data_IF_761058857145
#
_entry.id   IF_761058857145
#
_cell.length_a   1.000
_cell.length_b   1.000
_cell.length_c   1.000
_cell.angle_alpha   90.00
_cell.angle_beta   90.00
_cell.angle_gamma   90.00
#
_symmetry.space_group_name_H-M   'P 1'
#
loop_
_entity.id
_entity.type
_entity.pdbx_description
1 polymer ?
#
# COMPACT_ATOMS: atom_id res chain seq x y z
N UNK A 1 26.60 -62.58 -2.93
CA UNK A 1 26.49 -61.58 -2.04
C UNK A 1 26.15 -60.58 -2.42
N UNK A 2 25.03 -60.12 -2.99
CA UNK A 2 24.47 -58.91 -3.61
C UNK A 2 23.40 -58.48 -2.79
N UNK A 3 22.72 -57.63 -1.71
CA UNK A 3 22.00 -57.31 -0.86
C UNK A 3 21.19 -55.97 -1.84
N UNK A 4 20.08 -56.31 -2.38
CA UNK A 4 19.34 -55.34 -2.59
C UNK A 4 18.89 -54.18 -1.95
N UNK A 5 19.08 -53.24 -2.33
CA UNK A 5 18.61 -51.54 -1.92
C UNK A 5 17.35 -51.40 -2.17
N UNK A 6 16.15 -52.02 -1.80
CA UNK A 6 14.71 -51.48 -2.36
C UNK A 6 14.52 -50.27 -1.32
N UNK A 7 14.32 -48.85 -1.82
CA UNK A 7 14.15 -47.70 -1.20
C UNK A 7 12.45 -47.85 -0.75
N UNK A 8 12.00 -47.66 0.51
CA UNK A 8 10.64 -48.10 0.21
C UNK A 8 9.81 -46.81 -0.47
N UNK A 9 9.07 -46.83 -1.32
CA UNK A 9 8.07 -45.96 -1.80
C UNK A 9 7.21 -45.67 -1.06
N UNK A 10 7.04 -43.88 -0.90
CA UNK A 10 6.00 -43.88 0.05
C UNK A 10 5.01 -43.66 -0.88
N UNK A 11 4.17 -44.59 0.04
CA UNK A 11 2.44 -44.43 -0.40
C UNK A 11 2.05 -43.11 -0.33
N UNK A 12 0.86 -42.72 -1.30
CA UNK A 12 -0.18 -41.92 -1.09
C UNK A 12 -1.13 -41.50 -0.02
N UNK A 13 -0.88 -41.86 1.02
CA UNK A 13 -1.92 -41.64 1.96
C UNK A 13 -1.88 -41.27 3.43
N UNK A 14 -0.72 -40.06 3.72
CA UNK A 14 -0.36 -39.60 4.68
C UNK A 14 -0.79 -38.05 4.03
N UNK A 15 -1.64 -37.61 4.25
CA UNK A 15 -2.03 -36.34 3.93
C UNK A 15 -3.17 -36.04 4.52
N UNK A 16 -3.45 -36.36 5.88
CA UNK A 16 -4.82 -36.10 6.18
C UNK A 16 -5.00 -34.41 6.45
N UNK A 17 -5.82 -34.24 5.61
CA UNK A 17 -6.59 -33.32 5.45
C UNK A 17 -7.77 -33.43 6.66
N UNK A 18 -7.35 -33.23 7.85
CA UNK A 18 -7.79 -32.93 9.03
C UNK A 18 -7.28 -32.26 9.76
N UNK A 19 -7.49 -30.82 9.10
CA UNK A 19 -7.05 -29.43 10.35
C UNK A 19 -8.37 -29.38 11.00
N UNK A 20 -8.68 -29.64 11.92
CA UNK A 20 -10.07 -29.42 12.65
C UNK A 20 -9.36 -27.60 13.31
N UNK A 21 -10.38 -26.90 13.02
CA UNK A 21 -10.53 -25.68 13.66
C UNK A 21 -9.40 -25.26 14.69
N UNK A 22 -9.19 -26.38 15.53
CA UNK A 22 -8.09 -26.72 17.10
C UNK A 22 -7.10 -26.19 16.96
N UNK A 23 -5.98 -26.61 15.24
CA UNK A 23 -4.30 -26.51 15.28
C UNK A 23 -4.55 -25.31 14.59
N UNK A 24 -4.76 -23.99 15.18
CA UNK A 24 -4.43 -22.78 14.63
C UNK A 24 -3.43 -22.50 15.52
N UNK A 25 -1.88 -22.16 14.85
CA UNK A 25 -0.94 -21.54 15.53
C UNK A 25 -1.42 -20.19 16.15
N UNK A 26 -0.89 -20.07 17.30
CA UNK A 26 -1.19 -18.82 17.83
C UNK A 26 -0.64 -17.95 17.03
N UNK A 27 -0.62 -16.72 17.05
CA UNK A 27 -0.12 -15.28 16.72
C UNK A 27 1.58 -15.24 16.88
N UNK A 28 1.80 -15.82 18.38
CA UNK A 28 3.18 -15.40 18.53
C UNK A 28 4.23 -16.40 18.10
N UNK A 29 3.27 -17.90 17.75
CA UNK A 29 4.30 -18.90 17.31
C UNK A 29 4.23 -18.26 15.54
N UNK A 30 3.41 -17.86 15.09
CA UNK A 30 3.47 -17.37 13.73
C UNK A 30 4.50 -16.34 13.33
N UNK A 31 4.51 -15.60 14.38
CA UNK A 31 5.59 -14.55 14.78
C UNK A 31 6.88 -14.76 14.67
N UNK A 32 7.30 -16.15 15.46
CA UNK A 32 8.08 -16.68 16.08
C UNK A 32 8.88 -17.42 14.65
N UNK A 33 7.55 -18.05 14.00
CA UNK A 33 7.90 -18.89 12.27
C UNK A 33 8.15 -17.15 11.59
N UNK A 34 7.90 -16.48 11.42
CA UNK A 34 8.11 -15.50 10.39
C UNK A 34 10.08 -14.76 10.54
N UNK A 35 10.14 -14.61 12.01
CA UNK A 35 11.22 -13.59 12.66
C UNK A 35 12.43 -14.99 11.67
N UNK A 36 12.06 -16.22 12.21
CA UNK A 36 12.99 -17.52 12.08
C UNK A 36 13.35 -17.63 10.14
N UNK A 37 12.49 -17.30 9.67
CA UNK A 37 12.43 -17.75 8.38
C UNK A 37 13.45 -16.62 7.81
N UNK A 38 12.90 -14.89 8.05
CA UNK A 38 13.96 -13.59 7.95
C UNK A 38 15.11 -14.03 8.79
N UNK A 39 15.46 -14.22 9.46
CA UNK A 39 16.73 -14.48 10.03
C UNK A 39 17.74 -15.67 9.37
N UNK A 40 16.85 -16.79 8.56
CA UNK A 40 17.90 -17.93 7.89
C UNK A 40 17.96 -17.31 6.39
N UNK A 41 17.17 -16.53 5.86
CA UNK A 41 17.21 -16.64 4.39
C UNK A 41 18.01 -14.84 4.44
N UNK A 42 18.49 -14.38 5.66
CA UNK A 42 19.13 -13.26 5.75
C UNK A 42 19.14 -11.66 4.87
N UNK A 43 19.45 -10.83 4.57
CA UNK A 43 18.91 -9.87 3.51
C UNK A 43 18.28 -10.38 1.81
N UNK A 44 18.20 -11.45 2.30
CA UNK A 44 17.77 -12.61 0.98
C UNK A 44 15.99 -12.77 1.43
N UNK A 45 15.52 -12.41 2.83
CA UNK A 45 14.48 -12.56 3.19
C UNK A 45 13.25 -12.03 2.46
N UNK A 46 12.23 -12.96 1.83
CA UNK A 46 11.00 -11.74 0.84
C UNK A 46 10.57 -11.17 1.38
N UNK A 47 10.27 -10.32 0.56
CA UNK A 47 9.52 -8.79 0.71
C UNK A 47 7.94 -9.42 1.39
N UNK A 48 7.79 -10.65 1.05
CA UNK A 48 6.32 -10.86 1.57
C UNK A 48 6.22 -11.37 3.03
N UNK A 49 7.25 -11.87 3.10
CA UNK A 49 7.68 -12.47 4.68
C UNK A 49 7.34 -11.07 5.47
N UNK A 50 8.13 -10.26 5.25
CA UNK A 50 8.10 -8.85 5.74
C UNK A 50 6.89 -8.33 5.98
N UNK A 51 6.11 -8.08 4.79
CA UNK A 51 4.57 -7.69 4.69
C UNK A 51 3.73 -8.47 5.96
N UNK A 52 3.99 -9.56 6.19
CA UNK A 52 3.09 -10.48 6.64
C UNK A 52 3.69 -10.63 8.56
N UNK A 53 4.49 -10.19 8.84
CA UNK A 53 5.26 -10.01 10.02
C UNK A 53 5.11 -8.33 10.12
N UNK A 54 4.91 -7.52 9.41
CA UNK A 54 4.25 -5.57 9.51
C UNK A 54 3.13 -6.11 10.34
N UNK A 55 2.12 -6.82 9.46
CA UNK A 55 0.77 -7.11 9.05
C UNK A 55 0.26 -7.65 10.96
N UNK A 56 1.20 -8.69 10.88
CA UNK A 56 1.06 -9.17 12.42
C UNK A 56 1.19 -7.97 13.66
N UNK A 57 2.58 -7.75 13.44
CA UNK A 57 3.10 -6.33 14.36
C UNK A 57 1.83 -5.08 14.76
N UNK A 58 0.78 -4.61 13.45
CA UNK A 58 0.28 -3.86 13.29
C UNK A 58 -0.73 -4.34 13.96
N UNK A 59 -1.60 -5.27 13.93
CA UNK A 59 -2.23 -6.17 15.08
C UNK A 59 -1.86 -6.24 16.45
N UNK A 60 -1.09 -6.13 16.55
CA UNK A 60 -0.44 -6.25 18.07
C UNK A 60 0.00 -5.08 18.78
N UNK A 61 -0.42 -3.73 17.99
CA UNK A 61 -0.02 -2.09 17.58
C UNK A 61 1.57 -1.71 17.84
N UNK A 62 2.48 -2.86 17.45
CA UNK A 62 4.24 -2.58 17.94
C UNK A 62 4.11 -1.51 17.15
N UNK A 63 5.20 -0.62 17.83
CA UNK A 63 5.83 0.66 17.31
C UNK A 63 6.67 0.47 15.94
N UNK A 64 7.48 -0.97 15.96
CA UNK A 64 8.22 -1.06 15.03
C UNK A 64 7.85 -1.27 13.46
N UNK A 65 6.63 -1.24 13.57
CA UNK A 65 5.68 -1.78 12.33
C UNK A 65 6.12 -0.70 11.27
N UNK A 66 6.23 0.16 11.34
CA UNK A 66 6.64 1.27 9.74
C UNK A 66 7.97 0.67 9.46
N UNK A 67 8.95 0.29 10.23
CA UNK A 67 10.39 0.17 9.78
C UNK A 67 10.15 -0.97 9.10
N UNK A 68 9.22 -2.17 10.03
CA UNK A 68 9.06 -3.71 9.20
C UNK A 68 8.69 -3.04 7.47
N UNK A 69 7.59 -2.72 7.73
CA UNK A 69 6.91 -2.02 6.03
C UNK A 69 8.37 -1.61 5.23
N UNK A 70 9.24 -0.98 5.67
CA UNK A 70 10.20 -0.46 4.86
C UNK A 70 10.87 -1.33 4.38
N UNK A 71 11.56 -2.46 5.65
CA UNK A 71 12.54 -3.47 5.17
C UNK A 71 12.20 -4.25 3.64
N UNK A 72 10.54 -4.32 3.57
CA UNK A 72 10.18 -5.50 2.81
C UNK A 72 10.03 -4.45 1.71
N UNK A 73 10.13 -3.23 1.38
CA UNK A 73 10.51 -2.30 -0.21
C UNK A 73 11.87 -2.26 -0.24
N UNK A 74 12.81 -2.90 0.75
CA UNK A 74 14.22 -3.24 0.13
C UNK A 74 14.67 -4.63 0.07
N UNK A 75 13.54 -5.53 0.17
CA UNK A 75 14.10 -6.85 -0.01
C UNK A 75 14.21 -6.92 -1.48
N UNK A 76 15.20 -7.94 -1.80
CA UNK A 76 15.16 -8.03 -3.45
C UNK A 76 13.96 -8.92 -3.77
N UNK A 77 13.50 -7.86 -5.46
CA UNK A 77 12.32 -9.05 -5.55
C UNK A 77 12.22 -10.52 -6.26
N UNK A 78 11.40 -10.64 -6.29
CA UNK A 78 11.21 -12.01 -6.76
C UNK A 78 10.98 -11.23 -8.25
N UNK A 79 12.32 -11.21 -9.10
CA UNK A 79 12.09 -10.77 -10.60
C UNK A 79 10.44 -11.83 -11.50
N UNK A 80 9.98 -13.17 -11.00
CA UNK A 80 9.12 -13.41 -11.30
C UNK A 80 8.65 -12.36 -12.72
N UNK A 81 7.92 -12.74 -13.85
CA UNK A 81 7.37 -12.03 -14.95
C UNK A 81 6.30 -11.03 -14.96
N UNK A 82 5.94 -11.55 -13.73
CA UNK A 82 4.11 -11.06 -13.51
C UNK A 82 3.98 -10.36 -12.40
N UNK A 83 3.97 -8.84 -12.24
CA UNK A 83 3.58 -8.16 -11.14
C UNK A 83 4.65 -7.72 -9.64
N UNK A 84 5.92 -6.99 -10.12
CA UNK A 84 6.76 -6.38 -9.38
C UNK A 84 6.14 -5.20 -9.26
N UNK A 85 5.90 -4.11 -10.38
CA UNK A 85 5.85 -2.99 -10.03
C UNK A 85 4.29 -2.87 -9.25
N UNK A 86 3.28 -3.76 -9.41
CA UNK A 86 2.08 -3.84 -8.89
C UNK A 86 2.39 -3.95 -7.08
N UNK A 87 3.17 -5.07 -7.12
CA UNK A 87 3.72 -5.63 -5.64
C UNK A 87 4.18 -4.47 -4.91
N UNK A 88 5.13 -3.65 -5.31
CA UNK A 88 6.13 -2.52 -4.89
C UNK A 88 4.77 -1.34 -4.72
N UNK A 89 3.77 -1.09 -5.24
CA UNK A 89 2.90 0.42 -5.33
C UNK A 89 2.18 -0.48 -4.09
N UNK A 90 1.98 -1.90 -4.22
CA UNK A 90 1.28 -2.03 -2.98
C UNK A 90 1.64 -1.96 -1.45
N UNK A 91 2.82 -2.13 -1.38
CA UNK A 91 3.67 -2.23 -0.20
C UNK A 91 4.11 -0.71 -0.27
N UNK A 92 4.01 0.17 -0.41
CA UNK A 92 4.33 1.34 -0.74
C UNK A 92 2.93 2.40 -0.28
N UNK A 93 1.64 1.77 -0.62
CA UNK A 93 0.24 2.06 -0.25
C UNK A 93 -0.14 1.47 1.84
N UNK A 94 0.68 -0.17 1.43
CA UNK A 94 0.78 -0.23 3.29
C UNK A 94 1.16 0.37 4.32
N UNK A 95 2.58 0.69 3.53
CA UNK A 95 3.83 1.81 4.55
C UNK A 95 3.11 2.96 4.42
N UNK A 96 2.58 4.00 3.32
CA UNK A 96 1.36 5.13 3.80
C UNK A 96 0.81 4.78 4.83
N UNK A 97 -0.35 3.83 4.50
CA UNK A 97 -1.52 3.61 5.46
C UNK A 97 -1.07 3.76 7.20
N UNK A 98 0.18 2.81 7.63
CA UNK A 98 0.80 2.61 8.78
C UNK A 98 1.24 4.07 9.03
N UNK A 99 1.93 4.52 8.27
CA UNK A 99 2.51 6.19 8.54
C UNK A 99 1.25 7.36 8.84
N UNK A 100 0.18 7.02 7.94
CA UNK A 100 -1.14 7.91 8.21
C UNK A 100 -1.79 7.43 9.95
N UNK A 101 -1.94 5.94 10.07
CA UNK A 101 -2.41 6.02 11.39
C UNK A 101 -1.75 5.92 12.88
N UNK A 102 -0.31 6.30 12.20
CA UNK A 102 0.76 6.25 13.32
C UNK A 102 0.88 7.93 13.11
N UNK A 103 0.14 9.03 12.74
CA UNK A 103 0.24 10.43 12.63
C UNK A 103 1.29 10.62 12.41
N UNK A 104 1.59 10.62 11.61
CA UNK A 104 2.75 10.98 9.83
C UNK A 104 2.05 11.36 8.81
N UNK A 105 1.23 12.42 8.86
CA UNK A 105 0.65 12.03 7.49
C UNK A 105 1.31 12.71 6.10
N UNK A 106 2.29 13.25 6.77
CA UNK A 106 3.53 14.28 5.32
C UNK A 106 4.68 12.66 4.77
N UNK A 107 4.29 11.82 5.74
CA UNK A 107 5.43 10.74 5.15
C UNK A 107 4.79 9.87 4.42
N UNK A 108 3.18 9.73 4.90
CA UNK A 108 2.27 8.90 4.43
C UNK A 108 2.07 9.70 2.94
N UNK A 109 1.72 10.60 2.77
CA UNK A 109 1.72 11.36 1.29
C UNK A 109 2.44 11.01 0.35
N UNK A 110 3.89 11.18 0.99
CA UNK A 110 5.06 10.57 0.25
C UNK A 110 5.29 9.40 0.12
N UNK A 111 4.41 8.45 0.65
CA UNK A 111 4.74 7.02 0.41
C UNK A 111 3.82 6.65 -0.63
N UNK A 112 2.65 7.24 -0.45
CA UNK A 112 0.79 7.45 -1.52
C UNK A 112 1.74 7.46 -3.08
N UNK A 113 2.52 8.93 -3.05
CA UNK A 113 2.96 9.31 -4.22
C UNK A 113 3.64 8.22 -4.73
N UNK A 114 5.04 7.74 -4.23
CA UNK A 114 5.51 6.38 -4.71
C UNK A 114 5.22 5.01 -4.54
N UNK A 115 3.71 4.83 -4.43
CA UNK A 115 2.51 4.00 -5.00
C UNK A 115 1.83 4.21 -5.56
N UNK A 116 1.64 5.42 -6.17
CA UNK A 116 1.36 5.78 -7.39
C UNK A 116 2.18 6.00 -8.59
N UNK A 117 3.57 6.32 -8.36
CA UNK A 117 4.67 6.35 -9.36
C UNK A 117 4.93 4.79 -9.98
N UNK A 118 4.58 3.86 -9.29
CA UNK A 118 4.37 2.30 -9.21
C UNK A 118 3.37 2.05 -10.46
N UNK A 119 2.09 2.58 -10.09
CA UNK A 119 0.59 2.52 -10.25
C UNK A 119 -0.18 3.47 -10.61
N UNK A 120 -0.04 4.22 -11.58
CA UNK A 120 -0.69 5.84 -11.31
C UNK A 120 -1.86 5.86 -11.64
N UNK A 121 -2.90 4.64 -11.89
CA UNK A 121 -4.45 4.35 -11.26
C UNK A 121 -4.28 3.59 -10.60
N UNK A 122 -3.87 3.71 -9.43
CA UNK A 122 -3.54 2.87 -8.44
C UNK A 122 -5.19 3.62 -7.81
N UNK A 123 -6.49 3.16 -7.49
CA UNK A 123 -7.46 3.67 -6.79
C UNK A 123 -7.38 3.73 -5.26
N UNK A 124 -7.05 2.74 -4.40
CA UNK A 124 -6.49 2.76 -3.20
C UNK A 124 -5.66 3.56 -2.75
N UNK A 125 -4.77 3.70 -3.39
CA UNK A 125 -3.39 4.55 -3.08
C UNK A 125 -3.68 6.10 -3.31
N UNK A 126 -4.81 6.34 -4.47
CA UNK A 126 -5.53 7.76 -4.44
C UNK A 126 -6.38 8.32 -3.26
N UNK A 127 -7.56 7.07 -2.88
CA UNK A 127 -8.06 7.56 -1.82
C UNK A 127 -7.65 7.93 -0.40
N UNK A 128 -6.35 7.16 -0.46
CA UNK A 128 -5.55 7.03 0.93
C UNK A 128 -4.81 8.09 0.72
N UNK A 129 -4.31 8.84 -0.26
CA UNK A 129 -4.00 10.35 -0.68
C UNK A 129 -4.44 11.06 -0.06
N UNK A 130 -5.63 11.45 -1.18
CA UNK A 130 -6.71 12.25 -0.67
C UNK A 130 -7.36 11.86 1.44
N UNK A 131 -7.77 11.24 1.78
CA UNK A 131 -7.38 11.14 3.11
C UNK A 131 -6.07 12.04 4.12
N UNK A 132 -5.18 11.18 3.59
CA UNK A 132 -4.32 12.27 3.96
C UNK A 132 -3.49 13.44 4.01
N UNK A 133 -3.99 14.30 2.25
CA UNK A 133 -4.54 15.38 2.49
C UNK A 133 -5.06 16.13 3.27
N UNK A 134 -6.32 15.36 2.94
CA UNK A 134 -7.42 16.53 4.27
C UNK A 134 -6.96 16.19 5.83
N UNK A 135 -6.50 15.13 6.20
CA UNK A 135 -5.41 15.67 7.77
C UNK A 135 -4.34 16.40 7.50
N UNK A 136 -3.77 17.05 6.50
CA UNK A 136 -2.73 18.06 6.83
C UNK A 136 -3.34 19.28 5.97
N UNK A 137 -4.56 19.40 5.66
CA UNK A 137 -5.38 20.65 5.81
C UNK A 137 -5.46 20.95 3.71
N UNK A 138 -4.98 20.25 2.71
CA UNK A 138 -4.33 20.31 1.53
C UNK A 138 -5.97 20.12 0.72
N UNK A 139 -6.66 20.53 1.01
CA UNK A 139 -8.26 20.37 0.76
C UNK A 139 -8.24 20.26 -1.35
N UNK A 140 -7.84 20.88 -1.71
CA UNK A 140 -7.53 20.88 -3.08
C UNK A 140 -6.60 20.03 -3.77
N UNK A 141 -5.69 19.50 -3.25
CA UNK A 141 -5.30 18.48 -3.27
C UNK A 141 -5.47 17.08 -3.10
N UNK A 142 -6.15 16.66 -1.99
CA UNK A 142 -7.33 16.17 -1.68
C UNK A 142 -8.36 15.69 -2.86
N UNK A 143 -8.99 17.23 -3.12
CA UNK A 143 -10.31 17.08 -4.06
C UNK A 143 -9.75 16.34 -5.70
N UNK A 144 -8.49 16.83 -5.78
CA UNK A 144 -7.80 16.15 -7.35
C UNK A 144 -7.18 15.02 -7.21
N UNK A 145 -6.88 14.30 -5.70
CA UNK A 145 -6.90 12.91 -6.11
C UNK A 145 -8.08 11.98 -6.07
N UNK A 146 -9.06 12.47 -5.24
CA UNK A 146 -10.63 12.14 -5.41
C UNK A 146 -10.87 12.33 -6.73
N UNK A 147 -11.05 12.94 -7.42
CA UNK A 147 -11.18 13.24 -8.77
C UNK A 147 -10.55 12.11 -9.93
N UNK A 148 -8.67 11.90 -9.52
CA UNK A 148 -8.13 10.87 -10.18
C UNK A 148 -8.84 9.35 -9.70
N UNK A 149 -8.87 9.08 -8.98
CA UNK A 149 -9.94 7.96 -7.86
C UNK A 149 -11.21 7.60 -8.52
N UNK A 150 -12.01 8.48 -8.89
CA UNK A 150 -13.31 8.50 -9.86
C UNK A 150 -13.01 7.93 -11.21
N UNK A 151 -12.46 9.15 -11.72
CA UNK A 151 -11.76 8.86 -13.26
C UNK A 151 -11.18 7.38 -13.23
N UNK A 152 -10.65 7.01 -12.49
CA UNK A 152 -9.86 5.52 -12.45
C UNK A 152 -10.67 4.51 -12.40
N UNK A 153 -11.80 4.75 -11.38
CA UNK A 153 -12.91 3.80 -10.67
C UNK A 153 -14.09 2.97 -11.75
N UNK A 154 -14.69 1.90 -11.65
CA UNK A 154 -16.04 1.55 -12.39
C UNK A 154 -17.10 2.69 -11.89
N UNK A 155 -18.25 3.63 -12.57
CA UNK A 155 -19.00 4.44 -12.35
C UNK A 155 -19.94 3.73 -11.04
N UNK A 156 -20.18 2.80 -11.03
CA UNK A 156 -21.07 2.08 -9.76
C UNK A 156 -19.93 2.10 -8.53
N UNK A 157 -18.81 2.30 -8.30
CA UNK A 157 -18.06 2.38 -7.17
C UNK A 157 -17.97 3.92 -6.89
N UNK A 158 -18.33 4.69 -7.30
CA UNK A 158 -18.00 6.05 -6.87
C UNK A 158 -18.85 6.99 -6.48
N UNK A 159 -20.01 6.89 -6.04
CA UNK A 159 -20.64 7.22 -5.64
C UNK A 159 -20.42 8.12 -4.01
N UNK A 160 -19.81 7.05 -3.13
CA UNK A 160 -19.04 7.72 -2.12
C UNK A 160 -17.89 8.88 -2.34
N UNK A 161 -17.11 8.47 -2.81
CA UNK A 161 -15.89 9.54 -3.94
C UNK A 161 -16.76 10.67 -4.22
N UNK A 162 -18.02 10.98 -5.01
CA UNK A 162 -18.34 11.93 -5.64
C UNK A 162 -19.08 12.78 -4.34
N UNK A 163 -19.64 12.17 -3.41
CA UNK A 163 -20.33 12.81 -2.21
C UNK A 163 -19.47 13.37 -1.11
N UNK A 164 -17.97 12.61 -1.56
CA UNK A 164 -17.03 13.37 -0.37
C UNK A 164 -16.17 14.75 -1.28
N UNK A 165 -16.38 14.45 -2.37
CA UNK A 165 -16.01 15.31 -3.13
C UNK A 165 -16.74 16.83 -3.67
N UNK A 166 -17.77 16.36 -3.33
CA UNK A 166 -19.60 17.31 -3.13
C UNK A 166 -19.20 18.12 -2.01
N UNK A 167 -18.90 17.77 -0.63
CA UNK A 167 -18.53 18.09 0.93
C UNK A 167 -17.68 19.12 0.66
N UNK A 168 -16.44 18.77 -0.06
CA UNK A 168 -14.83 19.32 0.24
C UNK A 168 -15.28 20.76 -0.86
N UNK A 169 -15.91 20.16 -1.91
CA UNK A 169 -16.28 21.62 -3.11
C UNK A 169 -16.96 22.60 -2.05
N UNK A 170 -17.99 22.32 -2.05
CA UNK A 170 -18.82 23.11 -1.10
C UNK A 170 -18.19 23.84 -0.36
N UNK A 171 -17.24 23.47 0.56
CA UNK A 171 -17.10 24.10 2.19
C UNK A 171 -15.57 24.90 1.57
N UNK A 172 -15.18 24.58 0.05
CA UNK A 172 -14.21 25.51 -0.13
C UNK A 172 -14.76 26.88 -1.20
N UNK A 173 -14.56 27.86 -1.13
CA UNK A 173 -15.04 29.02 -1.67
C UNK A 173 -13.95 29.60 -2.61
N UNK A 174 -13.12 28.62 -2.43
CA UNK A 174 -11.61 29.12 -3.69
C UNK A 174 -11.97 28.97 -5.51
N UNK A 175 -13.00 28.05 -5.67
CA UNK A 175 -12.95 27.66 -7.11
C UNK A 175 -14.33 27.60 -7.54
N UNK A 176 -15.12 28.63 -7.76
CA UNK A 176 -16.61 28.60 -7.76
C UNK A 176 -17.52 28.39 -8.82
N UNK A 177 -16.65 27.75 -9.70
CA UNK A 177 -17.51 26.61 -11.15
C UNK A 177 -17.02 25.08 -10.08
N UNK A 178 -16.40 25.06 -9.14
CA UNK A 178 -15.82 23.64 -8.90
C UNK A 178 -17.54 22.62 -8.49
N UNK A 179 -17.76 23.19 -7.07
CA UNK A 179 -19.07 22.92 -6.82
C UNK A 179 -20.15 22.36 -7.70
N UNK A 180 -20.67 23.16 -8.91
CA UNK A 180 -21.41 22.81 -9.75
C UNK A 180 -21.08 21.77 -11.00
N UNK A 181 -19.69 22.04 -11.17
CA UNK A 181 -19.08 20.74 -11.96
C UNK A 181 -18.77 19.56 -11.10
N UNK A 182 -18.79 19.39 -9.78
CA UNK A 182 -18.91 17.98 -8.84
C UNK A 182 -20.42 17.74 -8.67
N UNK A 183 -21.49 18.68 -8.80
CA UNK A 183 -22.95 18.26 -9.01
C UNK A 183 -23.18 17.62 -10.02
N UNK A 184 -22.88 18.41 -10.98
CA UNK A 184 -23.40 17.53 -12.36
C UNK A 184 -22.62 15.99 -12.43
N UNK A 185 -21.40 15.83 -11.69
CA UNK A 185 -20.47 14.58 -12.03
C UNK A 185 -19.75 14.85 -13.38
N UNK A 186 -19.78 16.01 -13.57
CA UNK A 186 -18.79 16.10 -15.18
C UNK A 186 -17.05 16.23 -14.43
N UNK A 187 -16.17 14.78 -14.77
CA UNK A 187 -15.53 14.52 -14.36
C UNK A 187 -14.25 15.43 -15.25
N UNK A 188 -14.26 16.04 -16.51
CA UNK A 188 -13.29 15.72 -16.78
C UNK A 188 -13.30 17.53 -16.68
N UNK A 189 -14.44 18.19 -16.46
CA UNK A 189 -13.86 19.51 -16.03
C UNK A 189 -14.17 19.60 -14.17
N UNK A 190 -13.86 19.11 -13.71
CA UNK A 190 -13.72 18.78 -12.00
C UNK A 190 -11.65 19.12 -12.20
N UNK A 191 -11.80 17.77 -13.24
CA UNK A 191 -10.06 17.61 -13.32
C UNK A 191 -9.30 19.09 -13.89
N UNK A 192 -10.05 19.41 -14.74
CA UNK A 192 -9.24 20.75 -15.38
C UNK A 192 -8.96 21.96 -14.53
N UNK A 193 -10.57 22.10 -13.70
CA UNK A 193 -10.41 22.41 -12.63
C UNK A 193 -8.89 22.59 -11.62
N UNK A 194 -9.27 21.72 -10.99
CA UNK A 194 -7.89 21.03 -9.88
C UNK A 194 -6.86 20.44 -10.77
N UNK A 195 -6.72 21.17 -11.77
CA UNK A 195 -5.27 20.74 -12.68
C UNK A 195 -3.90 21.11 -11.54
N UNK A 196 -4.29 22.82 -11.16
CA UNK A 196 -3.22 23.23 -10.54
C UNK A 196 -3.15 22.87 -9.59
N UNK A 197 -3.27 21.88 -8.77
CA UNK A 197 -3.78 21.40 -7.36
C UNK A 197 -3.03 20.05 -7.86
N UNK A 198 -3.02 19.31 -8.90
CA UNK A 198 -2.87 17.87 -9.33
C UNK A 198 -0.97 17.38 -9.04
N UNK A 199 -0.09 18.26 -9.09
CA UNK A 199 1.29 18.05 -8.75
C UNK A 199 1.42 16.94 -7.57
N UNK A 200 1.05 16.68 -6.69
CA UNK A 200 1.30 15.66 -6.23
C UNK A 200 0.44 14.19 -7.12
N UNK A 201 -0.07 14.05 -7.99
CA UNK A 201 -0.25 12.85 -8.62
C UNK A 201 0.63 13.47 -9.72
N UNK A 202 1.14 13.97 -10.27
CA UNK A 202 1.95 13.66 -11.27
C UNK A 202 3.55 13.36 -10.47
N UNK A 203 3.41 12.14 -10.97
CA UNK A 203 4.63 11.11 -10.85
C UNK A 203 5.86 11.53 -11.32
N UNK A 204 5.81 11.62 -12.63
CA UNK A 204 6.71 12.26 -13.63
C UNK A 204 8.11 12.81 -12.89
N UNK A 205 7.53 13.66 -12.06
CA UNK A 205 8.46 14.07 -11.34
C UNK A 205 9.27 13.75 -9.90
N UNK A 206 8.99 12.36 -9.49
CA UNK A 206 9.78 11.84 -8.42
C UNK A 206 11.14 12.00 -8.55
N UNK A 207 11.76 12.09 -7.33
CA UNK A 207 13.05 12.71 -7.57
C UNK A 207 14.00 11.27 -7.42
N UNK A 208 14.76 11.93 -7.93
CA UNK A 208 16.04 10.69 -8.29
C UNK A 208 16.55 9.98 -7.38
N UNK A 209 16.27 9.71 -6.25
CA UNK A 209 16.76 9.76 -4.90
C UNK A 209 15.93 8.32 -4.82
N UNK A 210 16.47 7.37 -4.68
CA UNK A 210 16.36 6.06 -4.36
C UNK A 210 15.09 5.28 -3.57
N UNK A 211 14.53 4.38 -3.42
CA UNK A 211 13.83 3.75 -2.48
C UNK A 211 14.31 3.87 -1.14
N UNK A 212 15.94 3.53 -0.75
CA UNK A 212 16.25 3.50 0.16
C UNK A 212 16.97 4.73 0.80
N UNK A 213 17.02 5.92 0.02
CA UNK A 213 17.28 7.21 0.74
C UNK A 213 15.94 8.08 1.13
N UNK A 214 14.52 7.81 0.53
CA UNK A 214 13.57 8.31 1.37
C UNK A 214 13.27 7.20 2.21
N UNK A 215 13.50 6.19 2.86
CA UNK A 215 13.36 5.34 4.02
C UNK A 215 14.10 6.03 4.97
N UNK A 216 15.28 6.60 4.67
CA UNK A 216 16.35 6.45 5.80
C UNK A 216 15.83 8.35 6.19
N UNK A 217 15.35 9.16 5.15
CA UNK A 217 14.63 10.46 5.38
C UNK A 217 13.57 10.22 6.36
N UNK A 218 12.68 9.29 6.25
CA UNK A 218 11.72 8.96 6.77
C UNK A 218 12.14 8.82 8.29
N UNK A 219 13.41 7.97 8.42
CA UNK A 219 14.06 7.87 9.50
C UNK A 219 13.26 5.96 10.44
N UNK A 220 12.98 5.42 9.05
CA UNK A 220 12.30 4.03 9.13
C UNK A 220 13.45 3.08 9.29
N UNK A 221 14.64 2.89 8.65
CA UNK A 221 16.10 1.92 8.11
C UNK A 221 17.09 3.64 8.37
N UNK A 222 17.96 2.39 8.83
CA UNK A 222 19.61 3.05 8.82
C UNK A 222 20.27 3.62 7.64
#
# INVERSE_FOLDING_TARGET
MLRSLAMPMRTPGDRGFDRTCEDRPSEEALQERLLRLRSEQGGSASADVAVALGLLQLLQGQESVASTFASALLAPEDDSYFGAPRRRATRWNMLGAVLANRGRPEDAVCAYRWALYWQPHYPRALINLAMAELKRGGFLEAAAAQAAAIASSPSWACGELWAQLEKEALAQTSIDDLAEAVQAHHIARVRELLAPHSDNLDTSSMPATSPAEVLKEMKLVE
#
